data_IF_860345082448
#
_entry.id   IF_860345082448
#
_cell.length_a   1.000
_cell.length_b   1.000
_cell.length_c   1.000
_cell.angle_alpha   90.00
_cell.angle_beta   90.00
_cell.angle_gamma   90.00
#
_symmetry.space_group_name_H-M   'P 1'
#
loop_
_entity.id
_entity.type
_entity.pdbx_description
1 polymer ?
#
# COMPACT_ATOMS: atom_id res chain seq x y z
N UNK A 1 -28.59 13.43 -5.08
CA UNK A 1 -27.25 13.96 -5.53
C UNK A 1 -26.18 12.82 -6.19
N UNK A 2 -25.52 12.47 -7.40
CA UNK A 2 -25.30 11.35 -7.27
C UNK A 2 -24.02 11.11 -7.02
N UNK A 3 -23.75 10.44 -5.81
CA UNK A 3 -22.10 10.10 -5.56
C UNK A 3 -21.05 10.35 -6.88
N UNK A 4 -20.03 10.79 -6.77
CA UNK A 4 -19.02 10.70 -7.68
C UNK A 4 -18.20 9.53 -7.19
N UNK A 5 -18.46 8.39 -8.06
CA UNK A 5 -17.72 7.39 -8.40
C UNK A 5 -17.44 6.82 -7.18
N UNK A 6 -18.16 7.06 -5.71
CA UNK A 6 -16.97 7.02 -4.62
C UNK A 6 -17.27 5.49 -4.31
N UNK A 7 -16.24 4.25 -4.49
CA UNK A 7 -15.69 3.07 -4.37
C UNK A 7 -16.43 2.04 -4.70
N UNK A 8 -17.41 2.19 -5.52
CA UNK A 8 -18.63 1.15 -6.01
C UNK A 8 -18.07 0.17 -6.61
N UNK A 9 -16.63 0.08 -7.43
CA UNK A 9 -16.36 -0.85 -7.83
C UNK A 9 -15.24 -1.85 -7.23
N UNK A 10 -15.28 -1.32 -5.58
CA UNK A 10 -14.60 -2.39 -5.11
C UNK A 10 -15.56 -2.53 -4.39
N UNK A 11 -16.53 -2.30 -4.29
CA UNK A 11 -17.92 -2.73 -3.86
C UNK A 11 -18.37 -4.06 -4.33
N UNK A 12 -17.99 -4.04 -5.43
CA UNK A 12 -18.65 -5.03 -6.74
C UNK A 12 -17.12 -6.41 -6.95
N UNK A 13 -16.04 -6.12 -6.04
CA UNK A 13 -14.98 -7.07 -6.20
C UNK A 13 -14.27 -6.97 -7.79
N UNK A 14 -14.26 -6.01 -7.87
CA UNK A 14 -13.18 -5.14 -9.12
C UNK A 14 -12.53 -4.02 -9.58
N UNK A 15 -11.37 -3.68 -9.75
CA UNK A 15 -10.80 -2.82 -9.74
C UNK A 15 -10.83 -1.75 -11.22
N UNK A 16 -12.00 -2.08 -11.49
CA UNK A 16 -12.05 -1.04 -12.82
C UNK A 16 -11.79 0.50 -13.07
N UNK A 17 -11.83 0.95 -11.71
CA UNK A 17 -11.99 2.80 -11.33
C UNK A 17 -10.65 2.90 -10.88
N UNK A 18 -9.52 1.70 -10.87
CA UNK A 18 -8.18 2.20 -10.54
C UNK A 18 -7.14 1.53 -11.51
N UNK A 19 -5.95 2.20 -11.92
CA UNK A 19 -4.75 1.98 -11.94
C UNK A 19 -3.99 1.13 -11.25
N UNK A 20 -3.48 -0.10 -11.58
CA UNK A 20 -2.53 -1.07 -10.69
C UNK A 20 -1.36 -1.11 -11.35
N UNK A 21 -0.41 -1.49 -10.59
CA UNK A 21 1.14 -2.08 -10.94
C UNK A 21 1.41 -2.79 -10.09
N UNK A 22 2.63 -3.71 -10.00
CA UNK A 22 2.42 -4.92 -8.85
C UNK A 22 1.52 -6.23 -8.63
N UNK A 23 1.68 -6.78 -8.02
CA UNK A 23 1.11 -7.49 -7.39
C UNK A 23 -0.41 -6.97 -6.39
N UNK A 24 -1.75 -6.35 -7.44
CA UNK A 24 -2.57 -5.90 -6.84
C UNK A 24 -3.74 -6.64 -7.16
N UNK A 25 -4.64 -7.28 -6.12
CA UNK A 25 -6.14 -8.14 -6.37
C UNK A 25 -7.28 -7.26 -5.37
N UNK A 26 -8.11 -7.51 -5.29
CA UNK A 26 -9.52 -7.51 -4.46
C UNK A 26 -9.63 -8.94 -4.22
N UNK A 27 -10.36 -9.21 -2.58
CA UNK A 27 -10.57 -9.87 -2.07
C UNK A 27 -11.87 -9.45 -1.04
N UNK A 28 -12.65 -10.69 -0.69
CA UNK A 28 -13.52 -10.42 0.41
C UNK A 28 -13.33 -10.88 1.63
N UNK A 29 -12.10 -11.89 1.86
CA UNK A 29 -11.75 -12.70 2.64
C UNK A 29 -9.88 -12.98 2.36
N UNK A 30 -8.93 -12.73 3.58
CA UNK A 30 -7.85 -13.10 3.12
C UNK A 30 -7.10 -13.66 4.64
N UNK A 31 -6.59 -15.42 4.34
CA UNK A 31 -6.50 -15.67 5.50
C UNK A 31 -4.74 -15.51 5.41
N UNK A 32 -4.21 -14.58 6.83
CA UNK A 32 -2.77 -14.45 7.23
C UNK A 32 -2.31 -16.09 6.59
N UNK A 33 -0.73 -15.77 6.04
CA UNK A 33 0.05 -17.20 6.19
C UNK A 33 -0.10 -17.78 7.43
N UNK A 34 0.04 -19.16 6.99
CA UNK A 34 -0.20 -19.89 8.23
C UNK A 34 -1.55 -20.16 9.32
N UNK A 35 -2.55 -19.47 8.11
CA UNK A 35 -3.85 -20.13 8.71
C UNK A 35 -4.29 -19.48 9.97
N UNK A 36 -3.69 -18.61 10.78
CA UNK A 36 -3.98 -18.01 12.58
C UNK A 36 -5.41 -17.07 12.22
N UNK A 37 -5.31 -16.30 11.35
CA UNK A 37 -5.72 -15.42 11.73
C UNK A 37 -6.51 -14.83 9.78
N UNK A 38 -8.16 -14.81 10.06
CA UNK A 38 -8.65 -14.06 8.90
C UNK A 38 -8.68 -12.82 8.77
N UNK A 39 -8.90 -12.32 7.89
CA UNK A 39 -9.25 -10.64 7.74
C UNK A 39 -10.62 -10.60 6.93
N UNK A 40 -11.15 -10.15 7.11
CA UNK A 40 -12.74 -9.20 6.47
C UNK A 40 -12.78 -8.16 6.56
N UNK A 41 -13.17 -7.19 5.22
CA UNK A 41 -13.42 -6.04 5.56
C UNK A 41 -14.08 -5.17 6.74
N UNK A 42 -13.78 -4.06 6.66
CA UNK A 42 -14.52 -3.63 7.73
C UNK A 42 -15.74 -3.01 7.66
N UNK A 43 -15.84 -1.90 6.27
CA UNK A 43 -17.08 -1.32 6.35
C UNK A 43 -17.78 -1.90 4.55
N UNK A 44 -16.91 -2.63 3.63
CA UNK A 44 -17.22 -2.81 2.57
C UNK A 44 -17.51 -4.47 2.77
N UNK A 45 -17.58 -5.08 1.07
CA UNK A 45 -17.74 -6.28 0.72
C UNK A 45 -16.31 -6.62 0.42
N UNK A 46 -15.71 -6.21 0.10
CA UNK A 46 -14.16 -6.20 -0.11
C UNK A 46 -13.00 -5.24 0.07
N UNK A 47 -12.00 -6.07 0.01
CA UNK A 47 -10.61 -4.76 0.14
C UNK A 47 -9.47 -5.32 -1.07
N UNK A 48 -8.73 -4.23 -1.01
CA UNK A 48 -7.57 -4.27 -1.90
C UNK A 48 -6.41 -5.19 -0.92
N UNK A 49 -5.87 -6.00 -1.70
CA UNK A 49 -4.82 -6.55 -1.43
C UNK A 49 -3.13 -6.17 -2.31
N UNK A 50 -2.30 -5.43 -1.76
CA UNK A 50 -1.04 -5.09 -2.18
C UNK A 50 -0.22 -5.12 -1.77
N UNK A 51 0.71 -6.42 -3.24
CA UNK A 51 1.98 -7.45 -2.19
C UNK A 51 1.86 -8.80 -1.81
N UNK A 52 0.83 -9.12 -1.88
CA UNK A 52 0.67 -10.55 -1.30
C UNK A 52 1.82 -11.60 -1.25
N UNK A 53 1.68 -11.53 0.36
CA UNK A 53 2.39 -12.91 0.91
C UNK A 53 2.25 -14.21 0.84
N UNK A 54 1.25 -14.61 -0.44
CA UNK A 54 1.10 -15.80 -0.54
C UNK A 54 1.52 -16.33 -1.77
N UNK A 55 2.22 -15.25 -2.32
CA UNK A 55 2.86 -15.17 -3.56
C UNK A 55 4.30 -15.51 -3.84
N UNK A 56 5.05 -16.01 -2.80
CA UNK A 56 6.69 -16.71 -2.00
C UNK A 56 5.98 -17.88 -2.12
N UNK A 57 7.70 -18.18 -2.33
CA UNK A 57 8.27 -19.92 -2.39
C UNK A 57 8.82 -20.20 -1.14
N UNK A 58 9.08 -20.87 -0.81
CA UNK A 58 9.48 -21.93 0.86
C UNK A 58 11.32 -21.01 0.79
N UNK A 59 11.59 -20.44 0.36
CA UNK A 59 12.94 -19.51 0.34
C UNK A 59 12.76 -18.02 0.66
N UNK A 60 10.55 -17.64 0.18
CA UNK A 60 10.44 -16.44 0.60
C UNK A 60 10.88 -16.13 -0.76
N UNK A 61 11.08 -16.26 -1.72
CA UNK A 61 11.62 -15.11 -2.88
C UNK A 61 10.14 -15.39 -3.61
N UNK A 62 9.88 -14.21 -4.80
CA UNK A 62 8.22 -14.43 -5.38
C UNK A 62 8.26 -15.50 -6.30
N UNK A 63 7.14 -15.99 -6.06
CA UNK A 63 6.43 -16.74 -6.81
C UNK A 63 5.57 -15.74 -7.52
N UNK A 64 6.01 -15.49 -8.94
CA UNK A 64 5.05 -15.55 -9.68
C UNK A 64 4.18 -16.56 -11.03
N UNK A 65 3.32 -17.03 -10.93
CA UNK A 65 2.60 -17.83 -11.54
C UNK A 65 2.68 -17.24 -12.78
N UNK A 66 1.81 -18.23 -14.03
CA UNK A 66 1.53 -17.49 -15.33
C UNK A 66 0.53 -17.10 -15.57
N UNK A 67 0.39 -15.69 -15.43
CA UNK A 67 -0.71 -14.77 -15.20
C UNK A 67 -0.68 -13.36 -14.41
N UNK A 68 0.07 -13.88 -13.21
CA UNK A 68 0.20 -12.91 -12.38
C UNK A 68 0.63 -12.03 -12.41
N UNK A 69 0.63 -10.57 -12.14
CA UNK A 69 1.54 -9.20 -12.29
C UNK A 69 2.48 -9.47 -11.58
N UNK A 70 3.69 -9.00 -12.19
CA UNK A 70 5.01 -8.43 -11.79
C UNK A 70 5.06 -7.72 -10.75
N UNK A 71 6.01 -7.60 -9.81
CA UNK A 71 6.23 -6.30 -9.43
C UNK A 71 6.36 -5.26 -9.61
N UNK A 72 5.74 -4.04 -9.13
CA UNK A 72 6.49 -2.90 -9.86
C UNK A 72 7.68 -2.25 -9.37
N UNK A 73 8.88 -1.77 -10.08
CA UNK A 73 9.69 -1.60 -10.44
C UNK A 73 9.56 0.03 -9.51
N UNK A 74 9.42 0.42 -8.31
CA UNK A 74 9.51 1.36 -7.11
C UNK A 74 11.07 2.00 -7.19
N UNK A 75 11.95 1.88 -7.90
CA UNK A 75 13.36 2.08 -7.48
C UNK A 75 13.57 3.81 -8.05
N UNK A 76 12.46 4.37 -8.56
CA UNK A 76 12.36 5.59 -9.13
C UNK A 76 11.66 6.97 -7.94
N UNK A 77 11.50 6.16 -7.09
CA UNK A 77 10.82 6.89 -5.82
C UNK A 77 11.79 6.96 -5.02
N UNK A 78 12.19 8.17 -4.04
CA UNK A 78 12.74 8.11 -3.16
C UNK A 78 11.67 8.60 -2.00
N UNK A 79 11.62 8.01 -0.77
CA UNK A 79 10.75 8.36 0.39
C UNK A 79 11.59 9.34 1.12
N UNK A 80 10.36 10.37 1.24
CA UNK A 80 10.85 11.29 2.90
C UNK A 80 11.70 10.36 3.83
N UNK A 81 12.89 11.32 4.76
CA UNK A 81 13.47 10.64 6.05
C UNK A 81 12.58 10.33 6.92
N UNK A 82 12.03 9.30 7.82
CA UNK A 82 11.76 9.06 8.84
C UNK A 82 12.12 10.24 10.18
N UNK A 83 12.10 9.83 11.43
CA UNK A 83 12.37 10.92 12.82
C UNK A 83 13.42 10.92 13.02
N UNK A 84 13.97 9.62 12.34
CA UNK A 84 15.36 9.12 12.67
C UNK A 84 16.74 9.66 11.83
N UNK A 85 16.11 10.53 10.28
CA UNK A 85 16.31 10.58 9.13
C UNK A 85 16.90 9.90 8.12
N UNK A 86 16.38 8.51 8.76
CA UNK A 86 16.44 7.44 7.51
C UNK A 86 15.61 7.25 6.47
N UNK A 87 16.27 7.30 5.39
CA UNK A 87 15.72 7.17 4.18
C UNK A 87 15.83 6.10 3.45
N UNK A 88 14.52 5.48 2.96
CA UNK A 88 14.68 4.08 2.37
C UNK A 88 14.13 4.41 0.62
N UNK A 89 15.02 3.51 -0.12
CA UNK A 89 14.80 3.61 -1.95
C UNK A 89 14.14 2.34 -1.71
N UNK A 90 13.03 2.28 -2.67
CA UNK A 90 12.16 1.36 -3.02
C UNK A 90 12.97 0.51 -3.76
N UNK A 91 12.97 -0.85 -4.05
CA UNK A 91 13.58 -1.73 -4.77
C UNK A 91 12.50 -2.17 -6.05
N UNK A 92 11.36 -2.93 -4.92
CA UNK A 92 10.18 -3.43 -5.75
C UNK A 92 8.88 -3.49 -4.85
N UNK A 93 7.95 -3.28 -5.21
CA UNK A 93 6.45 -3.48 -4.69
C UNK A 93 4.99 -3.19 -5.84
N UNK A 94 4.14 -2.60 -5.25
CA UNK A 94 2.63 -2.81 -5.33
C UNK A 94 2.12 -1.24 -5.45
N UNK A 95 1.60 -0.70 -6.81
CA UNK A 95 0.57 0.21 -6.22
C UNK A 95 -0.64 0.05 -6.64
N UNK A 96 -1.70 1.08 -5.76
CA UNK A 96 -2.84 1.03 -6.55
C UNK A 96 -3.38 2.47 -6.50
N UNK A 97 -3.51 2.79 -7.69
CA UNK A 97 -4.41 4.01 -7.90
C UNK A 97 -5.59 4.98 -8.46
N UNK A 98 -6.52 5.23 -7.98
CA UNK A 98 -7.29 6.32 -8.16
C UNK A 98 -7.38 7.12 -8.91
N UNK A 99 -7.28 7.46 -10.15
CA UNK A 99 -7.18 8.58 -10.72
C UNK A 99 -8.71 9.64 -11.17
N UNK A 100 -8.36 10.80 -10.99
CA UNK A 100 -9.47 11.47 -11.42
C UNK A 100 -10.78 11.94 -10.15
N UNK A 101 -9.62 11.97 -9.09
CA UNK A 101 -10.59 11.86 -7.43
C UNK A 101 -10.53 13.73 -7.04
N UNK A 102 -11.76 14.23 -7.11
CA UNK A 102 -12.06 15.47 -6.54
C UNK A 102 -12.82 15.49 -5.36
N UNK A 103 -11.87 16.13 -4.58
CA UNK A 103 -12.17 16.54 -2.82
C UNK A 103 -12.28 18.06 -2.74
N UNK A 104 -13.50 18.37 -2.21
CA UNK A 104 -13.97 19.76 -2.02
C UNK A 104 -13.45 20.45 -0.74
N UNK A 105 -13.17 21.44 -0.79
CA UNK A 105 -12.54 22.27 0.95
C UNK A 105 -13.32 21.76 1.89
N UNK A 106 -12.59 21.58 2.63
CA UNK A 106 -13.71 20.74 3.52
C UNK A 106 -14.09 19.22 4.04
N UNK A 107 -13.49 18.86 2.92
CA UNK A 107 -14.21 16.94 3.04
C UNK A 107 -12.70 16.52 3.40
N UNK A 108 -12.88 15.07 3.97
CA UNK A 108 -12.46 14.44 3.96
C UNK A 108 -12.30 12.78 3.59
N UNK A 109 -10.95 12.68 3.07
CA UNK A 109 -10.94 11.21 2.90
C UNK A 109 -10.45 10.03 3.80
N UNK A 110 -10.92 9.24 3.76
CA UNK A 110 -10.55 7.94 4.82
C UNK A 110 -10.53 7.21 4.17
N UNK A 111 -9.79 5.92 4.98
CA UNK A 111 -9.51 4.69 4.20
C UNK A 111 -8.99 3.67 6.04
N UNK A 112 -8.86 2.70 5.75
CA UNK A 112 -8.80 1.54 6.74
C UNK A 112 -7.84 0.91 6.01
N UNK A 113 -6.55 0.61 7.12
CA UNK A 113 -5.73 0.11 6.70
C UNK A 113 -5.07 -1.54 7.62
N UNK A 114 -5.01 -2.95 6.87
CA UNK A 114 -4.10 -3.65 7.88
C UNK A 114 -3.04 -3.90 7.13
N UNK A 115 -1.65 -4.35 8.16
CA UNK A 115 -0.36 -4.47 7.51
C UNK A 115 0.06 -6.04 7.56
N UNK A 116 -0.26 -6.60 6.69
CA UNK A 116 0.44 -8.32 6.74
C UNK A 116 1.86 -8.47 6.62
N UNK A 117 2.50 -9.03 8.03
CA UNK A 117 4.00 -8.28 8.41
C UNK A 117 4.45 -9.69 8.42
N UNK A 118 5.64 -10.01 7.27
CA UNK A 118 6.93 -10.94 7.68
C UNK A 118 8.49 -10.36 8.15
N UNK A 119 8.77 -10.41 9.05
CA UNK A 119 10.38 -9.87 9.40
C UNK A 119 11.03 -11.24 9.20
N UNK A 120 12.40 -10.67 8.35
CA UNK A 120 13.53 -11.54 8.74
C UNK A 120 14.91 -11.14 8.22
N UNK A 121 14.03 -9.92 7.13
CA UNK A 121 15.24 -9.64 6.52
C UNK A 121 15.47 -8.23 7.11
N UNK A 122 17.32 -7.92 6.72
CA UNK A 122 17.74 -6.41 6.95
C UNK A 122 16.95 -5.40 6.26
N UNK A 123 16.14 -5.43 5.11
CA UNK A 123 15.75 -4.80 4.42
C UNK A 123 14.11 -3.99 5.09
N UNK A 124 13.90 -2.98 4.42
CA UNK A 124 12.62 -2.14 5.48
C UNK A 124 11.54 -2.09 4.73
N UNK A 125 10.36 -2.63 4.59
CA UNK A 125 8.96 -2.56 4.08
C UNK A 125 8.20 -1.57 4.44
N UNK A 126 7.70 -0.87 3.90
CA UNK A 126 6.61 0.06 3.67
C UNK A 126 5.54 0.61 3.18
N UNK A 127 4.86 1.01 3.51
CA UNK A 127 3.47 1.78 2.73
C UNK A 127 3.65 3.00 3.08
N UNK A 128 2.92 3.69 1.72
CA UNK A 128 2.46 5.20 1.86
C UNK A 128 1.35 5.37 1.15
N UNK A 129 1.06 6.83 1.51
CA UNK A 129 -0.72 7.18 0.67
C UNK A 129 0.40 8.63 -0.22
N UNK A 130 -0.16 8.63 -1.20
CA UNK A 130 0.66 9.76 -2.03
C UNK A 130 -1.01 10.62 -2.73
N UNK A 131 -0.96 11.93 -3.13
CA UNK A 131 -1.80 12.41 -4.38
C UNK A 131 -1.00 13.36 -4.87
N UNK A 132 -1.35 13.08 -6.01
CA UNK A 132 -0.76 14.22 -7.68
C UNK A 132 -1.99 14.46 -7.80
N UNK A 133 -1.18 16.15 -8.42
CA UNK A 133 -2.49 17.05 -9.14
C UNK A 133 -2.53 16.53 -10.50
N UNK A 134 -3.69 16.88 -11.36
CA UNK A 134 -3.77 16.55 -12.74
C UNK A 134 -2.99 17.13 -13.56
N UNK A 135 -1.61 16.61 -14.48
CA UNK A 135 -0.90 17.01 -15.00
C UNK A 135 0.76 16.46 -14.68
N UNK A 136 1.21 15.55 -15.46
CA UNK A 136 2.19 14.23 -14.67
C UNK A 136 3.52 15.49 -15.10
N UNK A 137 4.54 15.47 -13.87
CA UNK A 137 6.22 15.49 -13.83
C UNK A 137 6.32 15.99 -12.37
N UNK A 138 5.97 15.91 -11.43
CA UNK A 138 5.62 16.00 -10.06
C UNK A 138 6.31 15.65 -8.76
N UNK A 139 6.97 15.97 -7.91
CA UNK A 139 6.79 15.37 -6.28
C UNK A 139 5.01 15.21 -6.20
N UNK A 140 4.18 14.45 -5.29
CA UNK A 140 2.98 14.73 -4.86
C UNK A 140 2.49 15.95 -3.75
N UNK A 141 1.79 16.35 -4.31
CA UNK A 141 1.47 17.21 -3.27
C UNK A 141 0.90 16.89 -1.73
N UNK A 142 0.59 15.96 -1.81
CA UNK A 142 1.00 15.63 -0.39
C UNK A 142 1.04 13.74 -0.32
N UNK A 143 1.91 13.70 0.99
CA UNK A 143 2.43 12.62 1.11
C UNK A 143 1.88 12.35 2.53
N UNK A 144 1.65 10.34 2.94
CA UNK A 144 1.51 10.25 4.24
C UNK A 144 2.30 8.70 4.66
N UNK A 145 2.88 8.75 5.18
CA UNK A 145 3.86 7.30 5.76
C UNK A 145 2.29 6.46 6.50
N UNK A 146 1.96 5.93 6.42
CA UNK A 146 1.30 4.70 7.00
C UNK A 146 2.26 3.60 7.87
N UNK A 147 3.02 3.10 7.69
CA UNK A 147 3.55 2.74 8.47
C UNK A 147 5.10 1.72 8.01
N UNK A 148 6.14 1.63 8.56
CA UNK A 148 7.39 0.89 7.96
C UNK A 148 7.21 0.09 8.89
N UNK A 149 8.13 -0.88 8.55
CA UNK A 149 8.57 -2.71 9.15
C UNK A 149 8.90 -2.26 10.68
N UNK A 150 10.33 -1.02 10.23
CA UNK A 150 10.80 -1.37 11.72
C UNK A 150 9.99 -0.38 12.62
N UNK A 151 8.57 0.33 12.32
CA UNK A 151 8.08 1.12 13.49
C UNK A 151 6.83 0.38 14.35
N UNK A 152 6.74 -0.51 13.04
CA UNK A 152 5.63 -2.01 13.86
C UNK A 152 6.48 -2.56 14.97
N UNK A 153 6.23 -2.61 15.89
CA UNK A 153 6.52 -3.33 17.08
C UNK A 153 7.20 -4.44 17.21
N UNK A 154 8.68 -5.59 17.38
CA UNK A 154 9.29 -6.38 17.21
C UNK A 154 8.74 -7.46 17.49
N UNK A 155 7.42 -7.65 18.46
CA UNK A 155 6.74 -8.76 19.10
C UNK A 155 5.94 -9.50 18.56
N UNK A 156 6.22 -10.44 18.23
CA UNK A 156 5.26 -11.69 17.94
C UNK A 156 4.17 -11.79 17.23
N UNK A 157 3.76 -10.25 16.67
CA UNK A 157 2.44 -10.33 15.99
C UNK A 157 2.84 -10.33 14.65
N UNK A 158 2.54 -11.27 13.54
CA UNK A 158 2.53 -11.43 12.26
C UNK A 158 1.44 -10.56 10.88
N UNK A 159 0.75 -9.78 11.74
CA UNK A 159 0.17 -8.36 11.07
C UNK A 159 -0.50 -7.74 12.30
N UNK A 160 -1.09 -6.46 11.86
CA UNK A 160 -1.54 -5.38 12.53
C UNK A 160 -3.26 -5.39 12.90
N UNK A 161 -3.86 -4.81 13.54
CA UNK A 161 -4.82 -4.41 13.75
C UNK A 161 -5.47 -3.61 12.76
N UNK A 162 -6.64 -3.62 12.16
CA UNK A 162 -7.11 -2.37 11.19
C UNK A 162 -6.76 -1.20 11.94
N UNK A 163 -5.95 -0.26 11.32
CA UNK A 163 -5.81 1.33 11.37
C UNK A 163 -7.14 2.06 10.50
N UNK A 164 -6.58 3.37 10.93
CA UNK A 164 -7.48 3.97 10.25
C UNK A 164 -6.63 5.51 10.09
N UNK A 165 -6.88 6.02 8.52
CA UNK A 165 -5.70 7.07 8.34
C UNK A 165 -7.18 7.92 7.31
N UNK A 166 -7.16 9.56 8.37
CA UNK A 166 -7.79 10.51 7.12
C UNK A 166 -7.14 11.72 6.65
N UNK A 167 -7.26 12.13 5.22
CA UNK A 167 -6.73 13.39 4.89
C UNK A 167 -7.85 14.47 4.53
N UNK A 168 -7.95 15.72 4.79
CA UNK A 168 -8.94 16.67 5.06
C UNK A 168 -8.20 18.09 4.19
N UNK A 169 -7.89 17.70 2.38
CA UNK A 169 -7.25 19.36 1.88
C UNK A 169 -7.98 20.21 2.39
N UNK A 170 -6.66 21.59 2.30
CA UNK A 170 -7.49 22.40 3.34
C UNK A 170 -8.31 23.56 1.89
N UNK A 171 -7.49 23.52 0.57
CA UNK A 171 -8.02 23.76 -0.85
C UNK A 171 -8.71 22.77 -1.50
N UNK A 172 -9.68 22.57 -2.58
CA UNK A 172 -10.25 21.55 -3.40
C UNK A 172 -8.97 21.27 -3.83
N UNK A 173 -9.03 19.44 -3.66
CA UNK A 173 -8.49 18.98 -4.72
C UNK A 173 -8.75 18.63 -5.91
N UNK A 174 -8.10 18.61 -7.27
CA UNK A 174 -8.26 17.30 -8.35
C UNK A 174 -7.23 16.69 -8.70
N UNK A 175 -7.39 15.52 -8.94
CA UNK A 175 -6.16 15.06 -9.15
C UNK A 175 -6.24 13.21 -8.97
N UNK A 176 -5.09 12.54 -8.43
CA UNK A 176 -4.74 11.27 -8.34
C UNK A 176 -4.60 11.10 -7.07
N UNK A 177 -5.13 9.63 -6.16
CA UNK A 177 -3.94 9.58 -5.12
C UNK A 177 -3.62 7.63 -5.31
N UNK A 178 -2.78 7.97 -4.82
CA UNK A 178 -2.12 6.27 -5.06
C UNK A 178 -1.72 5.63 -3.24
N UNK A 179 -1.95 4.45 -3.19
CA UNK A 179 -1.35 3.59 -2.20
C UNK A 179 -0.21 3.08 -3.11
N UNK A 180 0.47 2.82 -2.08
CA UNK A 180 2.36 2.47 -2.89
C UNK A 180 2.65 1.49 -1.23
N UNK A 181 2.81 0.29 -1.69
CA UNK A 181 3.75 -0.25 -1.02
C UNK A 181 4.83 -1.17 -1.14
N UNK A 182 5.94 -1.11 -0.57
CA UNK A 182 7.49 -1.69 -1.08
C UNK A 182 8.26 -2.01 -0.13
N UNK A 183 9.65 -2.85 -0.86
CA UNK A 183 10.12 -3.59 0.15
C UNK A 183 11.19 -2.10 -0.64
N UNK A 184 12.07 -1.93 0.35
CA UNK A 184 13.14 -0.94 0.46
C UNK A 184 14.50 -1.37 1.78
N UNK A 185 15.65 -0.40 0.99
CA UNK A 185 16.69 -0.54 1.18
C UNK A 185 17.06 0.86 2.39
N UNK A 186 17.87 0.53 3.43
CA UNK A 186 17.99 1.87 4.28
C UNK A 186 19.44 2.33 3.87
N UNK A 187 19.01 3.61 3.11
CA UNK A 187 20.40 4.20 2.17
C UNK A 187 21.52 4.63 3.38
N UNK A 188 21.28 4.92 4.58
CA UNK A 188 22.19 4.66 5.83
C UNK A 188 23.11 3.46 6.56
N UNK A 189 22.17 2.42 6.69
CA UNK A 189 22.77 1.42 6.66
C UNK A 189 23.52 0.49 5.54
N UNK A 190 24.99 -0.15 5.65
CA UNK A 190 25.42 -0.28 4.27
C UNK A 190 24.94 -1.42 3.48
N UNK A 191 25.39 -0.84 2.36
CA UNK A 191 24.53 -2.15 0.89
C UNK A 191 24.18 -3.25 1.13
N UNK A 192 22.96 -3.70 1.26
CA UNK A 192 22.48 -4.86 0.97
C UNK A 192 22.77 -5.50 0.00
N UNK A 193 23.01 -6.71 -0.34
CA UNK A 193 23.74 -7.45 -1.48
C UNK A 193 22.44 -7.30 -2.17
N UNK A 194 23.08 -7.95 -3.98
CA UNK A 194 22.35 -7.82 -4.82
C UNK A 194 21.81 -9.41 -4.55
N UNK A 195 20.43 -9.48 -4.80
CA UNK A 195 19.52 -10.41 -4.87
C UNK A 195 19.00 -11.51 -3.96
N UNK A 196 18.75 -10.45 -2.76
CA UNK A 196 18.28 -11.32 -1.91
C UNK A 196 16.37 -10.44 -1.75
N UNK A 197 15.63 -11.33 -2.08
CA UNK A 197 13.98 -10.91 -2.02
C UNK A 197 13.66 -10.50 -0.84
N UNK A 198 13.59 -9.29 -0.28
CA UNK A 198 12.78 -8.82 1.03
C UNK A 198 10.94 -9.52 0.96
N UNK A 199 10.94 -9.62 1.95
CA UNK A 199 10.00 -10.26 2.33
C UNK A 199 8.58 -9.45 2.02
N UNK A 200 7.75 -8.74 1.44
CA UNK A 200 6.55 -7.79 1.38
C UNK A 200 5.82 -8.31 2.53
N UNK A 201 5.96 -6.59 3.05
CA UNK A 201 4.51 -6.16 3.73
C UNK A 201 3.39 -5.95 3.23
N UNK A 202 2.03 -7.02 3.47
CA UNK A 202 1.19 -6.49 2.58
C UNK A 202 0.49 -5.69 2.92
N UNK A 203 -0.53 -4.81 2.43
CA UNK A 203 -1.17 -3.95 2.56
C UNK A 203 -3.19 -4.65 2.40
N UNK A 204 -3.67 -4.65 3.37
CA UNK A 204 -4.80 -4.94 3.17
C UNK A 204 -5.34 -3.33 3.49
N UNK A 205 -5.93 -2.72 2.07
CA UNK A 205 -6.87 -1.65 2.12
C UNK A 205 -8.35 -1.74 1.93
N UNK A 206 -8.84 -0.97 3.10
CA UNK A 206 -10.49 -1.22 3.14
C UNK A 206 -11.38 0.56 2.60
N UNK A 207 -12.50 0.52 2.27
CA UNK A 207 -12.71 2.06 2.57
C UNK A 207 -12.35 3.16 2.46
N UNK A 208 -12.63 3.33 1.19
CA UNK A 208 -11.81 4.72 0.81
C UNK A 208 -13.28 5.47 0.35
N UNK A 209 -13.78 6.14 1.37
CA UNK A 209 -14.51 7.23 1.23
C UNK A 209 -14.10 8.70 1.78
N UNK A 210 -15.11 9.11 0.93
CA UNK A 210 -15.03 10.65 1.20
C UNK A 210 -16.29 11.24 2.28
N UNK A 211 -16.07 11.87 3.15
CA UNK A 211 -16.60 12.49 4.12
C UNK A 211 -17.01 13.73 4.22
#
# INVERSE_FOLDING_TARGET
MPYLRDNWEFERGDLSGFSTEGLCRVANTFEAFRGTQVFHPVSGNFFAVLDDPRKVDEDGARVVKPRDPMPAALSHLTFTPDVSGQTTLAVDGAILECPDVTIEAGQALWFHWAFLRFDWSPANDFAMFAAYEKGAAQEPLYKAYLAQSLELERQQRWYTNWEAFSWRPTRRFCGSLRWIVANGISTSIPLPRPGGDARPSALLLDCIALA
#
